data_IF_613957986283
#
_entry.id   IF_613957986283
#
_cell.length_a   1.000
_cell.length_b   1.000
_cell.length_c   1.000
_cell.angle_alpha   90.00
_cell.angle_beta   90.00
_cell.angle_gamma   90.00
#
_symmetry.space_group_name_H-M   'P 1'
#
loop_
_entity.id
_entity.type
_entity.pdbx_description
1 polymer ?
#
# COMPACT_ATOMS: atom_id res chain seq x y z
N UNK A 1 7.72 -8.34 -16.20
CA UNK A 1 7.82 -7.40 -15.81
C UNK A 1 9.14 -6.60 -15.75
N UNK A 2 9.99 -7.06 -14.49
CA UNK A 2 11.15 -6.91 -13.54
C UNK A 2 12.45 -6.87 -15.65
N UNK A 3 12.33 -7.76 -15.74
CA UNK A 3 13.25 -7.94 -17.01
C UNK A 3 13.25 -6.75 -18.45
N UNK A 4 11.65 -6.72 -18.25
CA UNK A 4 11.26 -5.13 -19.34
C UNK A 4 11.86 -4.10 -18.38
N UNK A 5 11.36 -3.44 -17.74
CA UNK A 5 12.02 -2.67 -16.87
C UNK A 5 13.43 -2.43 -17.08
N UNK A 6 14.43 -3.66 -16.87
CA UNK A 6 15.91 -3.88 -17.18
C UNK A 6 16.40 -3.23 -18.30
N UNK A 7 15.50 -4.01 -19.54
CA UNK A 7 15.65 -3.59 -20.99
C UNK A 7 15.29 -2.25 -21.20
N UNK A 8 13.91 -1.38 -21.15
CA UNK A 8 13.18 -0.45 -21.14
C UNK A 8 14.19 0.85 -20.54
N UNK A 9 15.22 0.86 -19.28
CA UNK A 9 15.62 1.66 -18.27
C UNK A 9 17.51 1.80 -19.23
N UNK A 10 17.70 0.03 -19.34
CA UNK A 10 19.29 -0.27 -19.23
C UNK A 10 19.33 0.17 -20.44
N UNK A 11 19.06 -0.57 -21.81
CA UNK A 11 18.85 -0.46 -23.22
C UNK A 11 18.93 0.41 -23.96
N UNK A 12 17.47 1.19 -23.84
CA UNK A 12 16.93 2.13 -24.26
C UNK A 12 16.60 3.60 -23.70
N UNK A 13 17.04 3.57 -22.69
CA UNK A 13 17.43 4.94 -22.32
C UNK A 13 15.79 5.41 -21.90
N UNK A 14 15.09 4.61 -21.54
CA UNK A 14 13.78 5.28 -21.44
C UNK A 14 13.58 6.12 -19.91
N UNK A 15 13.10 7.25 -19.99
CA UNK A 15 13.03 8.47 -19.01
C UNK A 15 12.34 7.80 -17.67
N UNK A 16 12.55 7.92 -16.96
CA UNK A 16 12.11 7.82 -15.19
C UNK A 16 10.45 7.85 -15.40
N UNK A 17 9.85 8.98 -15.78
CA UNK A 17 8.92 9.47 -16.05
C UNK A 17 7.97 8.28 -16.40
N UNK A 18 8.22 7.77 -17.54
CA UNK A 18 7.21 6.71 -18.24
C UNK A 18 7.16 5.31 -17.20
N UNK A 19 8.04 4.83 -16.69
CA UNK A 19 8.04 3.97 -15.64
C UNK A 19 7.24 4.00 -14.72
N UNK A 20 6.94 5.17 -14.21
CA UNK A 20 6.54 5.43 -12.75
C UNK A 20 4.83 5.47 -13.37
N UNK A 21 4.56 5.83 -14.52
CA UNK A 21 3.28 6.20 -14.97
C UNK A 21 2.82 4.93 -15.91
N UNK A 22 3.89 3.68 -16.35
CA UNK A 22 3.61 2.95 -17.44
C UNK A 22 2.84 1.89 -16.01
N UNK A 23 1.81 1.39 -16.99
CA UNK A 23 1.30 0.49 -16.07
C UNK A 23 1.62 -1.00 -16.07
N UNK A 24 2.47 -1.44 -17.37
CA UNK A 24 3.16 -2.49 -18.21
C UNK A 24 4.39 -2.70 -17.14
N UNK A 25 4.66 -1.55 -16.77
CA UNK A 25 6.27 -1.84 -15.52
C UNK A 25 5.62 -1.78 -14.33
N UNK A 26 4.36 -1.73 -13.86
CA UNK A 26 4.32 -2.09 -12.29
C UNK A 26 3.26 -3.14 -12.35
N UNK A 27 2.56 -3.44 -13.15
CA UNK A 27 1.97 -5.26 -12.78
C UNK A 27 2.48 -6.08 -11.89
N UNK A 28 3.66 -6.32 -12.08
CA UNK A 28 4.52 -7.12 -10.69
C UNK A 28 4.20 -6.86 -9.42
N UNK A 29 4.10 -5.48 -9.25
CA UNK A 29 3.33 -5.73 -7.77
C UNK A 29 1.77 -5.73 -7.63
N UNK A 30 1.23 -5.66 -8.71
CA UNK A 30 -0.34 -6.37 -8.46
C UNK A 30 -0.24 -7.70 -8.44
N UNK A 31 0.37 -8.30 -9.51
CA UNK A 31 0.28 -9.69 -9.55
C UNK A 31 0.56 -10.30 -8.25
N UNK A 32 1.80 -9.85 -7.63
CA UNK A 32 2.12 -10.37 -6.25
C UNK A 32 0.95 -10.37 -5.40
N UNK A 33 0.19 -9.44 -5.56
CA UNK A 33 -1.04 -9.66 -4.51
C UNK A 33 -1.99 -10.25 -5.08
N UNK A 34 -2.59 -10.28 -6.03
CA UNK A 34 -3.03 -11.39 -6.64
C UNK A 34 -3.11 -12.76 -6.05
N UNK A 35 -1.28 -13.38 -6.59
CA UNK A 35 -0.87 -14.42 -6.02
C UNK A 35 -1.06 -15.14 -4.35
N UNK A 36 -0.56 -13.60 -3.82
CA UNK A 36 -0.57 -13.79 -2.35
C UNK A 36 -1.67 -14.16 -1.77
N UNK A 37 -3.25 -13.61 -2.70
CA UNK A 37 -4.54 -13.38 -2.51
C UNK A 37 -5.38 -14.70 -2.63
N UNK A 38 -4.67 -15.91 -4.04
CA UNK A 38 -5.60 -16.43 -4.17
C UNK A 38 -4.15 -18.06 -3.78
N UNK A 39 -3.00 -17.85 -3.14
CA UNK A 39 -2.27 -18.70 -2.72
C UNK A 39 -2.45 -19.10 -1.23
N UNK A 40 -2.60 -17.90 -0.73
CA UNK A 40 -3.02 -17.72 0.76
C UNK A 40 -3.85 -17.07 1.39
N UNK A 41 -4.94 -17.74 0.91
CA UNK A 41 -6.11 -17.14 1.38
C UNK A 41 -6.36 -17.53 3.05
N UNK A 42 -6.88 -16.20 3.69
CA UNK A 42 -6.96 -16.42 5.21
C UNK A 42 -8.76 -17.18 5.85
N UNK A 43 -9.38 -16.95 5.08
CA UNK A 43 -10.58 -18.20 4.80
C UNK A 43 -10.32 -19.15 4.86
N UNK A 44 -9.04 -20.21 4.31
CA UNK A 44 -9.24 -21.00 4.52
C UNK A 44 -8.08 -21.92 6.04
N UNK A 45 -8.66 -22.37 6.85
CA UNK A 45 -8.15 -22.90 8.21
C UNK A 45 -6.93 -23.61 8.07
N UNK A 46 -6.87 -24.40 6.83
CA UNK A 46 -5.55 -25.13 6.92
C UNK A 46 -4.43 -24.50 6.58
N UNK A 47 -4.46 -22.85 6.29
CA UNK A 47 -3.62 -21.82 5.66
C UNK A 47 -3.00 -21.33 7.20
N UNK A 48 -4.03 -20.97 8.04
CA UNK A 48 -3.91 -20.42 9.57
C UNK A 48 -2.93 -21.31 10.25
N UNK A 49 -3.54 -22.84 10.49
CA UNK A 49 -2.71 -23.19 11.09
C UNK A 49 -1.36 -24.01 10.60
N UNK A 50 -0.96 -24.07 9.06
CA UNK A 50 0.17 -24.40 8.54
C UNK A 50 1.33 -23.04 9.27
N UNK A 51 0.66 -21.93 8.97
CA UNK A 51 1.61 -20.41 9.08
C UNK A 51 1.46 -20.36 10.72
N UNK A 52 0.33 -20.42 11.37
CA UNK A 52 1.23 -20.44 13.23
C UNK A 52 1.74 -21.57 13.55
N UNK A 53 2.00 -22.68 12.55
CA UNK A 53 2.89 -23.75 13.57
C UNK A 53 4.35 -23.17 13.00
N UNK A 54 4.41 -22.04 12.10
CA UNK A 54 5.57 -21.67 12.03
C UNK A 54 5.85 -20.35 12.22
N UNK A 55 5.38 -19.95 13.05
CA UNK A 55 5.54 -18.59 13.47
C UNK A 55 6.46 -17.90 13.70
N UNK A 56 7.63 -18.27 14.32
CA UNK A 56 9.05 -17.75 14.12
C UNK A 56 9.21 -17.51 13.29
N UNK A 57 9.43 -18.45 12.22
CA UNK A 57 9.77 -18.17 10.76
C UNK A 57 9.23 -16.99 10.03
N UNK A 58 7.64 -16.85 10.09
CA UNK A 58 6.89 -16.06 9.46
C UNK A 58 7.47 -14.27 10.38
N UNK A 59 7.99 -14.26 11.77
CA UNK A 59 8.23 -12.97 12.45
C UNK A 59 9.56 -12.82 11.84
N UNK A 60 10.75 -13.90 11.40
CA UNK A 60 11.92 -13.65 11.36
C UNK A 60 11.97 -12.90 9.54
N UNK A 61 10.77 -13.14 8.65
CA UNK A 61 10.76 -13.07 7.58
C UNK A 61 9.59 -11.51 7.34
N UNK A 62 9.10 -11.39 8.38
CA UNK A 62 8.17 -9.66 8.70
C UNK A 62 9.44 -9.10 8.80
N UNK A 63 10.22 -9.23 9.84
CA UNK A 63 11.45 -8.13 10.13
C UNK A 63 12.78 -7.73 9.26
N UNK A 64 12.82 -9.06 8.44
CA UNK A 64 13.77 -8.93 6.92
C UNK A 64 12.87 -8.50 5.80
N UNK A 65 11.81 -8.46 5.81
CA UNK A 65 10.83 -7.66 4.97
C UNK A 65 10.36 -5.89 5.32
N UNK A 66 10.22 -5.39 6.25
CA UNK A 66 10.54 -4.03 6.92
C UNK A 66 11.91 -3.59 6.15
N UNK A 67 12.62 -4.69 7.27
CA UNK A 67 14.37 -3.85 6.52
C UNK A 67 14.48 -4.33 5.42
N UNK A 68 14.34 -4.74 4.25
CA UNK A 68 14.11 -4.66 2.79
C UNK A 68 14.00 -3.30 1.94
N UNK A 69 12.37 -3.01 2.81
CA UNK A 69 11.24 -1.83 2.60
C UNK A 69 12.35 -1.07 2.95
N UNK A 70 12.80 -0.36 4.11
CA UNK A 70 13.73 0.44 4.56
C UNK A 70 15.02 0.65 3.28
N UNK A 71 15.35 -0.24 3.49
CA UNK A 71 16.76 -0.33 2.33
C UNK A 71 16.20 0.01 1.10
N UNK A 72 15.19 -0.26 0.56
CA UNK A 72 14.54 0.22 -0.88
C UNK A 72 14.25 1.54 -1.27
N UNK A 73 13.58 2.14 0.24
CA UNK A 73 13.48 3.42 0.90
C UNK A 73 14.67 4.53 0.86
N UNK A 74 15.38 3.81 1.40
CA UNK A 74 16.75 4.64 1.73
C UNK A 74 18.21 4.57 0.51
N UNK A 75 17.64 3.70 0.07
CA UNK A 75 18.65 3.62 -1.39
C UNK A 75 18.23 4.63 -2.39
N UNK A 76 19.42 5.73 -2.97
CA UNK A 76 18.59 6.84 -3.69
C UNK A 76 19.28 6.36 -5.29
N UNK A 77 20.09 5.36 -5.75
CA UNK A 77 20.33 4.97 -7.18
C UNK A 77 19.42 5.15 -7.83
N UNK A 78 19.76 5.86 -9.19
CA UNK A 78 18.26 6.35 -10.10
C UNK A 78 18.05 4.88 -10.59
N UNK A 79 19.25 3.94 -11.40
CA UNK A 79 19.10 2.78 -12.12
C UNK A 79 18.10 1.46 -11.09
N UNK A 80 18.37 1.26 -9.90
CA UNK A 80 18.01 0.66 -8.83
C UNK A 80 16.52 1.31 -8.23
N UNK A 81 16.14 2.69 -8.04
CA UNK A 81 14.99 3.01 -8.09
C UNK A 81 13.90 2.35 -9.38
N UNK A 82 14.27 2.78 -10.66
CA UNK A 82 13.45 2.31 -11.61
C UNK A 82 13.15 1.17 -12.50
N UNK A 83 14.12 0.21 -11.43
CA UNK A 83 14.00 -1.13 -12.19
C UNK A 83 13.81 -1.97 -11.38
N UNK A 84 14.89 -2.32 -10.09
CA UNK A 84 14.61 -3.22 -9.01
C UNK A 84 13.68 -2.83 -7.84
N UNK A 85 13.57 -1.64 -7.24
CA UNK A 85 12.98 -1.36 -6.20
C UNK A 85 11.41 -1.65 -6.17
N UNK A 86 10.31 -1.65 -7.57
CA UNK A 86 9.07 -2.33 -7.10
C UNK A 86 8.82 -3.72 -7.38
N UNK A 87 10.13 -4.22 -7.67
CA UNK A 87 9.63 -6.01 -7.43
C UNK A 87 10.04 -6.04 -6.19
N UNK A 88 11.09 -5.76 -5.11
CA UNK A 88 11.29 -5.47 -4.08
C UNK A 88 10.34 -5.80 -3.10
N UNK A 89 9.90 -4.61 -3.44
CA UNK A 89 9.11 -3.31 -2.34
C UNK A 89 7.87 -4.59 -1.92
N UNK A 90 7.25 -5.40 -3.13
CA UNK A 90 6.28 -6.00 -3.68
C UNK A 90 7.00 -7.34 -2.97
N UNK A 91 7.65 -8.10 -3.17
CA UNK A 91 8.52 -9.39 -2.33
C UNK A 91 8.34 -9.03 -1.06
N UNK A 92 8.99 -7.90 -0.39
CA UNK A 92 9.42 -7.63 0.87
C UNK A 92 7.40 -7.49 1.25
N UNK A 93 6.72 -7.22 1.25
CA UNK A 93 5.34 -7.23 1.98
C UNK A 93 4.34 -8.16 2.20
N UNK A 94 5.21 -9.02 1.29
CA UNK A 94 4.66 -10.14 1.00
C UNK A 94 4.61 -11.32 2.68
N UNK A 95 5.81 -11.14 3.58
CA UNK A 95 5.93 -11.84 4.83
C UNK A 95 4.85 -11.22 5.63
N UNK A 96 5.27 -9.32 5.20
CA UNK A 96 4.33 -8.44 6.20
C UNK A 96 2.78 -8.69 6.29
N UNK A 97 2.50 -8.71 4.95
CA UNK A 97 0.92 -9.27 4.99
C UNK A 97 0.61 -10.22 5.66
N UNK A 98 1.32 -11.35 5.44
CA UNK A 98 1.01 -12.70 5.99
C UNK A 98 1.02 -12.84 7.64
N UNK A 99 2.32 -12.05 8.24
CA UNK A 99 2.01 -11.92 9.44
C UNK A 99 0.61 -11.07 10.21
N UNK A 100 0.54 -9.82 9.76
CA UNK A 100 -0.31 -8.81 10.14
C UNK A 100 -1.39 -9.31 9.51
N UNK A 101 -2.01 -10.44 8.53
CA UNK A 101 -3.13 -11.41 8.95
C UNK A 101 -3.25 -12.47 9.76
N UNK A 102 -2.79 -13.43 10.03
CA UNK A 102 -2.45 -14.72 10.34
C UNK A 102 -1.91 -14.64 11.72
N UNK A 103 -1.09 -14.02 11.91
CA UNK A 103 -0.40 -13.69 13.27
C UNK A 103 -1.08 -12.81 14.23
N UNK A 104 -2.25 -12.06 13.94
CA UNK A 104 -3.08 -11.02 14.82
C UNK A 104 -3.11 -10.92 16.08
N UNK A 105 -3.30 -12.16 16.47
CA UNK A 105 -3.43 -12.45 17.71
C UNK A 105 -1.86 -12.49 18.83
N UNK A 106 -0.79 -11.70 18.15
CA UNK A 106 0.46 -11.41 19.33
C UNK A 106 0.73 -10.35 19.63
N UNK A 107 1.19 -9.35 20.03
CA UNK A 107 1.82 -8.29 20.74
C UNK A 107 1.92 -7.29 19.79
N UNK A 108 2.65 -7.92 18.54
CA UNK A 108 3.60 -6.70 17.60
C UNK A 108 2.72 -6.14 16.20
N UNK A 109 1.14 -7.13 16.05
CA UNK A 109 0.33 -6.40 15.08
C UNK A 109 -1.03 -5.87 16.13
N UNK A 110 -0.92 -6.04 17.34
CA UNK A 110 -1.83 -5.26 18.30
C UNK A 110 -2.40 -3.81 18.15
N UNK A 111 -0.91 -3.26 17.30
CA UNK A 111 -1.74 -1.61 17.28
C UNK A 111 -2.11 -1.60 15.75
N UNK A 112 -2.58 -2.41 14.90
CA UNK A 112 -3.07 -2.33 13.56
C UNK A 112 -4.78 -2.45 14.16
N UNK A 113 -5.09 -3.37 15.56
CA UNK A 113 -6.45 -3.26 15.68
C UNK A 113 -7.04 -1.97 16.27
N UNK A 114 -6.33 -0.59 16.92
CA UNK A 114 -6.49 0.22 16.88
C UNK A 114 -8.02 1.06 15.59
N UNK A 115 -8.92 1.49 16.30
CA UNK A 115 -10.13 1.96 15.58
C UNK A 115 -9.59 2.99 14.64
N UNK A 116 -8.60 4.20 15.14
CA UNK A 116 -8.00 5.25 14.30
C UNK A 116 -7.67 4.42 12.79
N UNK A 117 -6.60 3.60 13.04
CA UNK A 117 -5.81 2.69 12.02
C UNK A 117 -6.72 2.07 10.93
N UNK A 118 -7.89 1.30 11.87
CA UNK A 118 -9.07 0.81 11.05
C UNK A 118 -9.70 1.58 9.57
N UNK A 119 -10.39 2.90 10.77
CA UNK A 119 -10.48 4.16 9.86
C UNK A 119 -9.90 4.47 8.68
N UNK A 120 -8.42 4.91 8.99
CA UNK A 120 -7.90 5.15 8.10
C UNK A 120 -7.38 4.10 6.85
N UNK A 121 -7.73 2.68 6.89
CA UNK A 121 -7.83 1.51 6.15
C UNK A 121 -8.66 1.57 5.37
N UNK A 122 -10.18 1.86 5.74
CA UNK A 122 -11.67 1.79 5.04
C UNK A 122 -11.50 3.78 4.19
N UNK A 123 -10.84 4.76 4.77
CA UNK A 123 -10.83 5.87 4.02
C UNK A 123 -9.36 5.61 2.85
N UNK A 124 -8.39 4.68 3.38
CA UNK A 124 -7.51 4.87 2.08
C UNK A 124 -7.88 5.38 0.73
N UNK A 125 -8.92 4.55 -0.19
CA UNK A 125 -9.49 4.64 -1.13
C UNK A 125 -9.66 5.91 -1.84
N UNK A 126 -10.85 6.59 -0.84
CA UNK A 126 -11.21 8.00 -0.94
C UNK A 126 -9.82 9.14 -0.56
N UNK A 127 -9.14 8.36 0.16
CA UNK A 127 -7.82 9.26 0.47
C UNK A 127 -7.01 9.60 -0.73
N UNK A 128 -6.66 8.54 -1.57
CA UNK A 128 -5.83 8.11 -2.41
C UNK A 128 -6.42 9.36 -3.65
N UNK A 129 -7.80 9.19 -3.92
CA UNK A 129 -8.32 9.93 -5.30
C UNK A 129 -8.00 11.06 -5.34
N UNK A 130 -8.10 11.50 -3.79
CA UNK A 130 -8.47 13.27 -3.15
C UNK A 130 -7.26 13.54 -2.88
N UNK A 131 -6.17 13.46 -2.52
CA UNK A 131 -5.21 13.85 -1.99
C UNK A 131 -4.56 14.67 -3.12
N UNK A 132 -4.66 14.18 -4.27
CA UNK A 132 -3.72 14.94 -5.22
C UNK A 132 -4.35 16.59 -6.04
N UNK A 133 -5.49 16.69 -5.57
CA UNK A 133 -6.75 17.38 -5.93
C UNK A 133 -6.83 18.61 -4.68
N UNK A 134 -6.66 18.07 -3.59
CA UNK A 134 -6.26 19.47 -2.52
C UNK A 134 -4.53 19.71 -2.26
N UNK A 135 -4.07 19.05 -2.50
CA UNK A 135 -2.40 19.24 -2.94
C UNK A 135 -2.35 20.23 -3.92
N UNK A 136 -3.22 20.45 -5.05
CA UNK A 136 -2.93 21.59 -6.32
C UNK A 136 -4.25 22.59 -5.59
N UNK A 137 -5.13 22.55 -4.56
CA UNK A 137 -6.19 23.22 -4.14
C UNK A 137 -5.37 24.35 -3.44
N UNK A 138 -4.86 23.72 -2.12
CA UNK A 138 -4.09 24.41 -1.25
C UNK A 138 -2.63 25.27 -1.52
N UNK A 139 -1.99 24.54 -2.85
CA UNK A 139 -1.09 25.18 -2.97
C UNK A 139 -1.13 26.54 -3.96
N UNK A 140 -2.38 26.15 -4.83
CA UNK A 140 -2.94 27.57 -5.14
C UNK A 140 -3.24 28.51 -4.55
N UNK A 141 -4.55 27.96 -3.57
CA UNK A 141 -5.20 28.81 -2.71
C UNK A 141 -4.28 29.84 -1.39
N UNK A 142 -3.46 29.45 -0.98
CA UNK A 142 -2.38 29.54 -0.25
C UNK A 142 -1.34 29.94 -0.46
N UNK A 143 -0.35 29.58 -1.32
CA UNK A 143 0.88 29.68 -1.77
C UNK A 143 1.87 28.73 -0.89
N UNK A 144 0.93 27.90 -0.12
CA UNK A 144 2.47 27.03 0.87
C UNK A 144 3.43 26.28 -0.39
N UNK A 145 4.59 26.29 0.44
CA UNK A 145 5.44 25.43 0.48
C UNK A 145 5.46 24.03 0.90
N UNK A 146 6.09 23.93 -0.27
CA UNK A 146 6.44 22.04 -0.03
C UNK A 146 7.34 21.58 1.64
N UNK A 147 6.46 21.07 2.13
CA UNK A 147 7.22 20.53 3.83
C UNK A 147 5.83 20.00 4.42
N UNK A 148 6.30 20.00 6.12
CA UNK A 148 5.37 19.32 6.99
C UNK A 148 4.12 19.60 6.87
N UNK A 149 4.38 21.57 6.62
CA UNK A 149 2.95 22.17 6.85
C UNK A 149 1.68 22.20 6.20
N UNK A 150 2.51 21.69 4.75
CA UNK A 150 1.65 21.07 3.43
C UNK A 150 1.46 19.70 3.37
N UNK A 151 2.38 18.91 4.07
CA UNK A 151 1.42 17.32 4.22
C UNK A 151 0.30 17.69 5.35
N UNK A 152 0.89 18.11 6.23
CA UNK A 152 -0.17 18.03 7.31
C UNK A 152 -1.93 18.46 6.50
N UNK A 153 -1.74 19.58 6.34
CA UNK A 153 -2.88 20.20 5.28
C UNK A 153 -3.81 19.10 4.70
N UNK A 154 -3.00 18.68 3.65
CA UNK A 154 -3.38 17.94 2.72
C UNK A 154 -4.06 16.39 2.95
N UNK A 155 -3.37 16.15 4.26
CA UNK A 155 -3.63 14.74 5.30
C UNK A 155 -5.06 15.26 6.11
N UNK A 156 -5.11 16.63 6.64
CA UNK A 156 -6.48 16.57 7.60
C UNK A 156 -7.55 16.94 6.52
N UNK A 157 -7.37 17.55 5.40
CA UNK A 157 -8.19 17.80 4.30
C UNK A 157 -8.70 16.41 3.96
N UNK A 158 -7.87 15.64 3.33
CA UNK A 158 -7.98 14.19 2.49
C UNK A 158 -8.78 12.98 3.76
N UNK A 159 -8.38 13.16 4.85
CA UNK A 159 -9.06 12.37 5.76
C UNK A 159 -10.77 13.04 6.19
N UNK A 160 -10.74 14.09 6.49
CA UNK A 160 -12.15 14.85 6.40
C UNK A 160 -13.18 14.85 5.81
N UNK A 161 -12.61 14.85 4.04
CA UNK A 161 -13.38 14.46 2.81
C UNK A 161 -13.83 13.06 2.69
N UNK A 162 -12.68 12.32 3.43
CA UNK A 162 -13.06 10.88 3.04
C UNK A 162 -13.92 10.35 3.72
N UNK A 163 -14.63 10.87 5.42
CA UNK A 163 -14.68 10.63 6.47
C UNK A 163 -17.04 11.13 5.48
N UNK A 164 -16.65 12.47 5.23
CA UNK A 164 -17.93 12.95 4.86
C UNK A 164 -18.53 12.18 3.61
N UNK A 165 -17.75 11.12 2.79
CA UNK A 165 -17.45 10.59 1.53
C UNK A 165 -18.42 9.08 1.96
N UNK A 166 -17.72 8.75 3.22
CA UNK A 166 -18.21 7.47 4.01
C UNK A 166 -19.44 8.02 5.15
N UNK A 167 -19.85 8.82 5.37
CA UNK A 167 -21.28 8.91 6.30
C UNK A 167 -22.18 9.44 5.02
N UNK A 168 -21.84 10.24 3.32
CA UNK A 168 -22.95 10.68 3.09
C UNK A 168 -23.54 9.62 1.72
N UNK A 169 -22.30 8.97 1.26
CA UNK A 169 -22.32 7.94 0.33
C UNK A 169 -22.58 6.77 0.67
N UNK A 170 -21.16 6.00 1.32
CA UNK A 170 -21.37 4.40 1.21
C UNK A 170 -22.22 4.20 2.61
N UNK A 171 -22.66 5.15 3.79
CA UNK A 171 -23.18 4.39 4.47
C UNK A 171 -25.11 4.36 3.64
N UNK A 172 -24.96 5.32 2.96
CA UNK A 172 -26.19 5.30 2.41
C UNK A 172 -26.65 4.29 1.35
N UNK A 173 -25.88 3.81 0.43
CA UNK A 173 -25.22 3.08 -1.09
C UNK A 173 -25.16 1.15 0.35
N UNK A 174 -24.82 1.55 0.95
CA UNK A 174 -24.80 0.14 1.72
C UNK A 174 -26.23 -0.46 2.44
N UNK A 175 -27.11 0.74 2.66
CA UNK A 175 -28.22 0.34 3.24
C UNK A 175 -29.12 0.08 1.95
N UNK A 176 -29.22 0.50 0.96
CA UNK A 176 -29.55 0.63 -0.15
C UNK A 176 -29.36 -1.34 -0.99
N UNK A 177 -27.78 -1.41 -0.39
CA UNK A 177 -28.14 -2.87 -1.47
C UNK A 177 -28.24 -4.09 0.01
N UNK A 178 -28.39 -3.92 1.11
CA UNK A 178 -28.76 -4.73 2.29
C UNK A 178 -30.38 -4.47 2.13
N UNK A 179 -31.17 -3.91 1.30
CA UNK A 179 -32.42 -4.25 0.93
C UNK A 179 -32.26 -4.95 -0.44
N UNK A 180 -31.66 -4.94 -1.03
CA UNK A 180 -31.93 -5.80 -2.37
C UNK A 180 -31.67 -7.39 -2.23
N UNK A 181 -30.88 -7.73 -0.96
CA UNK A 181 -30.38 -9.37 -0.80
C UNK A 181 -31.45 -9.27 0.79
#
# INVERSE_FOLDING_TARGET
FLAWRILAVGLLGIESRWVYHASDARMDSILIGCILAVCINPFYVSNYEKINRRKALWLILFFLGLGVLLFSLLYRDDFFRDTFRYTLQGIALVPIFITCVFLNQHTLTFWLENKALKMIGVYSYSIYLCHLVFYDLIKRAWGVEDGILMFAMVAVTSVTFAALVDVFVDRHLRSYRKRLH
#
